data_IF_805187900114
#
_entry.id   IF_805187900114
#
_cell.length_a   1.000
_cell.length_b   1.000
_cell.length_c   1.000
_cell.angle_alpha   90.00
_cell.angle_beta   90.00
_cell.angle_gamma   90.00
#
_symmetry.space_group_name_H-M   'P 1'
#
loop_
_entity.id
_entity.type
_entity.pdbx_description
1 polymer ?
#
# COMPACT_ATOMS: atom_id res chain seq x y z
N UNK A 1 17.56 -9.92 8.04
CA UNK A 1 16.95 -9.10 6.93
C UNK A 1 15.31 -8.55 6.74
N UNK A 2 14.61 -9.93 6.81
CA UNK A 2 13.46 -9.44 6.67
C UNK A 2 12.30 -8.78 7.71
N UNK A 3 12.88 -8.44 8.87
CA UNK A 3 12.46 -7.87 9.91
C UNK A 3 13.19 -6.80 10.27
N UNK A 4 14.26 -6.05 9.34
CA UNK A 4 14.87 -4.70 9.54
C UNK A 4 13.54 -3.66 8.62
N UNK A 5 13.45 -2.74 9.47
CA UNK A 5 12.37 -1.35 9.19
C UNK A 5 12.90 -0.58 7.57
N UNK A 6 14.35 -0.80 7.48
CA UNK A 6 15.07 -0.19 6.17
C UNK A 6 14.73 -1.42 5.07
N UNK A 7 14.51 -2.72 4.90
CA UNK A 7 13.67 -3.76 3.99
C UNK A 7 12.25 -4.07 4.18
N UNK A 8 11.75 -4.20 4.74
CA UNK A 8 10.50 -4.35 5.65
C UNK A 8 9.46 -3.53 6.15
N UNK A 9 9.41 -2.22 5.61
CA UNK A 9 8.89 -1.01 5.87
C UNK A 9 7.50 -1.47 7.27
N UNK A 10 7.04 -2.48 6.87
CA UNK A 10 5.90 -3.23 7.49
C UNK A 10 6.40 -3.13 8.96
N UNK A 11 7.65 -3.66 9.02
CA UNK A 11 8.53 -3.50 10.68
C UNK A 11 8.65 -2.33 11.33
N UNK A 12 8.20 -1.34 10.45
CA UNK A 12 8.61 -0.02 11.51
C UNK A 12 7.59 -0.19 12.97
N UNK A 13 8.32 0.99 13.66
CA UNK A 13 7.97 0.84 15.29
C UNK A 13 6.62 2.03 14.87
N UNK A 14 6.75 2.85 14.25
CA UNK A 14 5.87 4.12 13.71
C UNK A 14 5.72 4.39 12.59
N UNK A 15 4.86 4.87 11.98
CA UNK A 15 5.10 5.73 10.88
C UNK A 15 4.44 7.46 11.40
N UNK A 16 3.99 8.03 12.24
CA UNK A 16 3.77 8.75 13.07
C UNK A 16 5.07 9.85 11.99
N UNK A 17 4.61 11.00 12.01
CA UNK A 17 5.20 12.01 11.30
C UNK A 17 5.80 11.57 9.95
N UNK A 18 5.25 11.18 9.22
CA UNK A 18 5.68 10.89 7.70
C UNK A 18 4.97 11.98 6.83
N UNK A 19 5.23 12.04 5.79
CA UNK A 19 4.62 12.65 4.72
C UNK A 19 3.53 11.96 4.43
N UNK A 20 2.10 13.02 3.69
CA UNK A 20 1.32 12.29 2.99
C UNK A 20 1.48 10.80 2.24
N UNK A 21 1.51 9.80 1.96
CA UNK A 21 1.60 8.70 0.97
C UNK A 21 0.38 8.37 0.31
N UNK A 22 0.68 7.93 -0.88
CA UNK A 22 0.16 6.98 -2.01
C UNK A 22 0.54 5.87 -2.22
N UNK A 23 -0.28 5.61 -2.30
CA UNK A 23 -0.52 3.93 -2.33
C UNK A 23 -1.22 3.02 -3.80
N UNK A 24 -1.10 2.76 -5.15
CA UNK A 24 -1.56 2.07 -5.90
C UNK A 24 -0.88 0.45 -5.48
N UNK A 25 -2.44 -0.22 -6.01
CA UNK A 25 -2.18 -1.88 -5.88
C UNK A 25 -2.90 -2.06 -6.91
N UNK A 26 -2.74 -3.09 -7.90
CA UNK A 26 -3.20 -3.83 -8.32
C UNK A 26 -3.97 -5.16 -7.30
N UNK A 27 -5.10 -5.93 -8.20
CA UNK A 27 -5.40 -7.35 -7.92
C UNK A 27 -3.96 -8.24 -7.84
N UNK A 28 -3.56 -7.97 -6.39
CA UNK A 28 -1.87 -8.94 -6.96
C UNK A 28 -1.09 -9.35 -5.55
N UNK A 29 -0.09 -9.91 -5.94
CA UNK A 29 0.21 -10.75 -4.22
C UNK A 29 0.50 -9.81 -3.17
N UNK A 30 0.95 -8.66 -3.52
CA UNK A 30 1.61 -7.65 -2.33
C UNK A 30 0.52 -6.87 -2.05
N UNK A 31 -0.84 -6.66 -2.42
CA UNK A 31 -2.11 -5.95 -1.94
C UNK A 31 -2.25 -6.26 -0.34
N UNK A 32 -1.81 -7.07 -0.32
CA UNK A 32 -2.04 -7.30 1.49
C UNK A 32 -0.87 -6.83 2.07
N UNK A 33 -0.01 -6.82 1.79
CA UNK A 33 0.59 -5.65 2.76
C UNK A 33 1.17 -4.47 2.36
N UNK A 34 -0.02 -4.09 1.31
CA UNK A 34 0.06 -2.37 0.94
C UNK A 34 -0.78 -2.12 2.11
N UNK A 35 -2.56 -2.77 1.89
CA UNK A 35 -3.49 -2.17 2.69
C UNK A 35 -2.79 -2.55 4.10
N UNK A 36 -2.08 -3.32 4.72
CA UNK A 36 -1.87 -3.46 6.09
C UNK A 36 -0.79 -2.18 6.55
N UNK A 37 -0.37 -1.94 5.29
CA UNK A 37 0.94 -0.12 5.93
C UNK A 37 -0.19 1.00 5.72
N UNK A 38 -0.86 0.84 4.71
CA UNK A 38 -1.88 1.89 4.88
C UNK A 38 -2.76 2.03 5.77
N UNK A 39 -3.56 0.90 6.14
CA UNK A 39 -4.02 0.80 7.45
C UNK A 39 -3.45 1.12 8.63
N UNK A 40 -2.35 0.99 9.13
CA UNK A 40 -1.73 1.18 9.72
C UNK A 40 -1.11 2.18 10.23
N UNK A 41 -0.86 3.40 8.79
CA UNK A 41 -0.23 4.98 8.84
C UNK A 41 -1.25 5.57 8.93
N UNK A 42 -2.38 5.39 8.49
CA UNK A 42 -3.79 6.23 8.94
C UNK A 42 -4.24 5.50 10.20
N UNK A 43 -3.80 4.68 11.32
CA UNK A 43 -4.47 4.68 12.44
C UNK A 43 -3.46 5.34 13.25
N UNK A 44 -2.24 5.95 12.37
CA UNK A 44 -1.16 6.89 13.72
C UNK A 44 -1.24 8.31 12.55
N UNK A 45 -2.51 8.72 12.34
CA UNK A 45 -3.05 9.84 11.94
C UNK A 45 -1.82 10.43 10.49
N UNK A 46 -1.13 9.68 10.13
CA UNK A 46 -0.65 9.99 8.56
C UNK A 46 -1.69 9.97 7.88
N UNK A 47 -1.61 11.15 6.56
CA UNK A 47 -2.43 11.20 5.45
C UNK A 47 -2.57 10.11 4.59
N UNK A 48 -3.23 9.49 4.29
CA UNK A 48 -3.14 7.86 3.35
C UNK A 48 -4.11 7.90 1.87
N UNK A 49 -3.69 8.15 0.72
CA UNK A 49 -4.58 7.78 -0.45
C UNK A 49 -4.06 6.54 -0.58
N UNK A 50 -5.36 5.38 -0.50
CA UNK A 50 -5.33 4.06 -1.24
C UNK A 50 -5.85 3.88 -2.56
N UNK A 51 -5.59 3.61 -3.47
CA UNK A 51 -6.56 3.01 -4.83
C UNK A 51 -5.75 1.57 -5.01
N UNK A 52 -7.05 0.86 -5.25
CA UNK A 52 -6.67 -0.73 -5.51
C UNK A 52 -7.55 -0.92 -6.83
N UNK A 53 -6.76 -1.06 -7.71
CA UNK A 53 -7.31 -1.46 -9.16
C UNK A 53 -7.77 -3.27 -9.67
N UNK A 54 -9.55 -3.21 -9.92
CA UNK A 54 -9.64 -4.73 -9.92
C UNK A 54 -8.94 -5.20 -11.32
N UNK A 55 -8.89 -6.54 -11.52
CA UNK A 55 -8.25 -7.25 -11.98
C UNK A 55 -6.87 -6.87 -12.86
N UNK A 56 -6.24 -5.79 -12.15
CA UNK A 56 -4.71 -5.15 -12.64
C UNK A 56 -4.04 -6.25 -12.08
N UNK A 57 -2.74 -6.19 -12.75
CA UNK A 57 -1.57 -6.80 -12.06
C UNK A 57 -0.38 -5.78 -11.74
N UNK A 58 0.60 -6.38 -11.25
CA UNK A 58 1.48 -5.70 -10.46
C UNK A 58 2.16 -4.86 -11.33
N UNK A 59 2.36 -3.49 -10.96
CA UNK A 59 3.09 -2.45 -11.99
C UNK A 59 2.48 -1.81 -12.92
N UNK A 60 1.08 -2.16 -13.23
CA UNK A 60 0.16 -1.76 -14.34
C UNK A 60 -0.14 -0.76 -14.70
N UNK A 61 0.18 0.66 -14.05
CA UNK A 61 0.46 1.96 -14.87
C UNK A 61 1.66 2.28 -14.92
N UNK A 62 2.49 1.78 -15.21
CA UNK A 62 3.80 1.73 -15.87
C UNK A 62 3.93 0.69 -17.15
N UNK A 63 3.05 -0.74 -16.94
CA UNK A 63 3.55 -1.42 -17.65
C UNK A 63 2.44 -1.79 -19.15
N UNK A 64 1.52 -1.40 -18.47
CA UNK A 64 -0.09 -0.92 -19.56
C UNK A 64 -0.17 -0.50 -20.41
N UNK A 65 0.49 -0.13 -21.54
CA UNK A 65 0.34 0.84 -22.12
C UNK A 65 -1.28 0.83 -22.80
N UNK A 66 -1.60 2.18 -23.07
CA UNK A 66 -3.41 1.98 -23.56
C UNK A 66 -4.24 1.71 -22.78
N UNK A 67 -3.87 1.15 -21.83
CA UNK A 67 -4.56 0.66 -20.79
C UNK A 67 -5.37 2.08 -19.82
N UNK A 68 -7.08 1.50 -19.75
CA UNK A 68 -7.62 2.73 -19.16
C UNK A 68 -7.52 3.02 -17.82
N UNK A 69 -7.27 1.94 -16.92
CA UNK A 69 -6.61 1.92 -15.60
C UNK A 69 -5.63 2.29 -15.32
N UNK A 70 -4.43 1.76 -16.30
CA UNK A 70 -3.47 2.30 -16.31
C UNK A 70 -2.95 3.81 -16.46
N UNK A 71 -3.98 4.49 -17.41
CA UNK A 71 -3.79 6.14 -17.83
C UNK A 71 -4.32 6.82 -16.48
N UNK A 72 -5.77 6.18 -15.83
CA UNK A 72 -6.50 6.90 -14.61
C UNK A 72 -5.29 6.80 -13.27
N UNK A 73 -4.72 5.80 -13.45
CA UNK A 73 -3.98 5.25 -12.03
C UNK A 73 -2.79 6.68 -12.01
N UNK A 74 -1.85 6.10 -13.22
CA UNK A 74 -0.76 7.78 -13.30
C UNK A 74 -1.56 8.96 -13.55
N UNK A 75 -2.15 9.33 -14.04
CA UNK A 75 -2.69 10.99 -13.69
C UNK A 75 -3.26 10.67 -12.11
N UNK A 76 -3.82 10.36 -11.53
CA UNK A 76 -4.07 10.46 -10.30
C UNK A 76 -2.96 10.58 -9.38
N UNK A 77 -1.89 9.68 -9.28
CA UNK A 77 -0.34 9.46 -8.98
C UNK A 77 0.20 10.99 -9.45
N UNK A 78 0.20 11.61 -10.87
CA UNK A 78 0.75 12.64 -10.93
C UNK A 78 0.01 13.75 -10.15
N UNK A 79 -1.49 13.56 -9.97
CA UNK A 79 -2.23 14.82 -9.49
C UNK A 79 -1.61 14.81 -8.22
N UNK A 80 -1.26 14.21 -7.04
CA UNK A 80 -0.73 13.32 -5.93
C UNK A 80 0.24 14.23 -6.01
N UNK A 81 1.46 14.15 -6.90
CA UNK A 81 2.51 14.68 -6.55
C UNK A 81 2.38 15.93 -6.67
N UNK A 82 1.92 16.75 -7.48
CA UNK A 82 1.75 17.85 -7.49
C UNK A 82 0.68 18.52 -6.34
N UNK A 83 0.00 18.31 -6.01
CA UNK A 83 -0.80 18.12 -4.57
C UNK A 83 0.04 18.66 -3.24
N UNK A 84 0.64 17.68 -3.66
CA UNK A 84 1.90 17.43 -2.15
C UNK A 84 2.98 18.55 -1.75
N UNK A 85 3.47 18.83 -3.60
CA UNK A 85 4.10 19.88 -3.54
C UNK A 85 3.48 21.65 -3.47
N UNK A 86 2.52 21.20 -4.00
CA UNK A 86 2.03 22.74 -4.08
C UNK A 86 0.75 23.39 -2.71
N UNK A 87 0.00 21.99 -2.84
CA UNK A 87 -0.97 22.05 -1.76
C UNK A 87 -1.29 20.87 -0.54
N UNK A 88 -0.21 20.63 -0.14
CA UNK A 88 -0.24 19.37 0.93
C UNK A 88 -1.30 19.62 1.86
N UNK A 89 -1.84 20.26 2.42
CA UNK A 89 -3.02 20.57 2.90
C UNK A 89 -4.44 20.11 2.82
N UNK A 90 -4.44 19.63 1.27
CA UNK A 90 -5.74 19.30 0.50
C UNK A 90 -5.46 18.44 0.73
N UNK A 91 -4.42 17.01 0.30
CA UNK A 91 -4.84 15.66 0.59
C UNK A 91 -5.37 14.99 2.00
N UNK A 92 -6.49 14.37 1.63
CA UNK A 92 -7.29 13.52 2.80
C UNK A 92 -7.23 12.41 2.78
N UNK A 93 -7.04 11.92 3.83
CA UNK A 93 -7.03 10.34 3.90
C UNK A 93 -8.33 9.76 3.21
N UNK A 94 -8.32 8.57 2.08
CA UNK A 94 -8.93 8.16 1.37
C UNK A 94 -8.73 6.60 0.52
N UNK A 95 -9.78 5.64 1.00
CA UNK A 95 -9.45 4.24 -0.04
C UNK A 95 -10.05 4.09 -0.72
N UNK A 96 -10.13 3.94 -1.91
CA UNK A 96 -11.19 3.56 -2.98
C UNK A 96 -10.67 1.76 -3.72
N UNK A 97 -11.75 1.49 -3.91
CA UNK A 97 -11.81 0.18 -4.83
C UNK A 97 -11.98 0.62 -6.52
N UNK A 98 -11.57 0.53 -7.46
CA UNK A 98 -11.43 0.67 -8.88
C UNK A 98 -12.14 -0.07 -9.97
N UNK A 99 -13.44 -0.21 -9.84
CA UNK A 99 -13.66 -1.54 -10.94
C UNK A 99 -13.34 -1.89 -12.35
N UNK A 100 -13.21 -2.56 -12.64
CA UNK A 100 -12.54 -3.31 -14.47
C UNK A 100 -13.28 -2.56 -15.50
N UNK A 101 -12.94 -1.82 -16.16
CA UNK A 101 -14.09 -1.79 -17.51
C UNK A 101 -14.11 -0.39 -17.62
N UNK A 102 -15.22 0.26 -16.62
CA UNK A 102 -15.71 0.93 -16.17
C UNK A 102 -15.08 2.06 -15.27
N UNK A 103 -14.37 1.70 -14.50
CA UNK A 103 -13.53 2.67 -13.69
C UNK A 103 -13.96 3.42 -12.90
N UNK A 104 -15.38 2.44 -11.92
CA UNK A 104 -15.90 3.39 -11.34
C UNK A 104 -15.09 2.89 -9.21
N UNK A 105 -14.95 3.88 -9.08
CA UNK A 105 -14.42 4.27 -7.57
C UNK A 105 -15.83 3.96 -6.27
N UNK A 106 -15.22 2.42 -6.03
CA UNK A 106 -16.23 2.38 -4.79
C UNK A 106 -15.46 2.69 -3.27
N UNK A 107 -15.78 3.70 -2.24
CA UNK A 107 -15.04 3.87 -1.24
C UNK A 107 -15.11 2.73 -0.29
N UNK A 108 -13.70 2.86 0.23
CA UNK A 108 -13.27 1.73 0.89
C UNK A 108 -12.90 2.47 2.46
N UNK A 109 -13.61 1.49 3.67
CA UNK A 109 -12.90 2.01 5.21
C UNK A 109 -11.58 1.57 5.25
N UNK A 110 -10.74 2.47 5.08
CA UNK A 110 -9.05 3.01 5.29
C UNK A 110 -8.91 2.09 6.57
N UNK A 111 -10.18 1.91 7.70
CA UNK A 111 -9.17 1.37 9.09
C UNK A 111 -9.24 -0.45 9.11
N UNK A 112 -9.93 -0.90 7.71
CA UNK A 112 -10.66 -2.28 7.85
C UNK A 112 -10.36 -2.52 6.73
N UNK A 113 -9.19 -2.06 6.04
CA UNK A 113 -8.64 -2.99 4.25
C UNK A 113 -7.86 -4.34 4.94
N UNK A 114 -7.64 -4.82 5.86
CA UNK A 114 -7.18 -6.19 6.33
C UNK A 114 -7.56 -6.46 7.48
N UNK A 115 -8.05 -7.90 7.21
CA UNK A 115 -8.29 -8.79 8.67
C UNK A 115 -7.16 -9.27 9.48
N UNK A 116 -6.22 -8.39 9.83
CA UNK A 116 -5.18 -8.66 10.62
C UNK A 116 -4.26 -7.52 11.42
N UNK A 117 -4.28 -8.17 12.64
CA UNK A 117 -3.45 -6.86 13.67
C UNK A 117 -2.14 -7.21 13.07
N UNK A 118 -1.33 -5.83 13.73
CA UNK A 118 -0.51 -5.31 13.40
C UNK A 118 0.93 -6.82 13.98
N UNK A 119 0.68 -7.29 15.11
CA UNK A 119 0.68 -7.96 16.05
C UNK A 119 0.99 -9.60 15.68
N UNK A 120 -0.13 -9.84 14.51
CA UNK A 120 -0.06 -10.88 14.09
C UNK A 120 1.23 -11.28 12.88
N UNK A 121 1.13 -9.82 12.01
CA UNK A 121 1.70 -9.66 10.79
C UNK A 121 2.93 -9.55 11.05
N UNK A 122 3.81 -9.21 12.27
CA UNK A 122 4.57 -8.98 13.10
C UNK A 122 5.08 -10.22 13.54
N UNK A 123 4.36 -11.25 14.36
CA UNK A 123 4.87 -12.44 14.39
C UNK A 123 5.03 -13.22 13.54
N UNK A 124 4.39 -12.99 12.47
CA UNK A 124 4.33 -13.41 11.02
C UNK A 124 5.59 -13.58 10.31
N UNK A 125 5.80 -12.47 10.04
CA UNK A 125 7.48 -11.70 9.50
C UNK A 125 8.95 -12.56 10.48
N UNK A 126 8.32 -12.52 11.70
CA UNK A 126 9.63 -13.22 12.60
C UNK A 126 9.78 -14.73 12.31
N UNK A 127 8.97 -15.04 12.73
CA UNK A 127 8.58 -16.85 12.31
C UNK A 127 9.04 -17.21 10.89
N UNK A 128 9.32 -16.09 9.50
CA UNK A 128 9.36 -16.48 8.64
C UNK A 128 10.98 -16.30 8.22
N UNK A 129 11.30 -15.18 9.49
CA UNK A 129 12.91 -14.77 9.66
C UNK A 129 13.83 -15.74 9.89
N UNK A 130 12.96 -16.24 11.35
CA UNK A 130 13.36 -17.51 11.77
C UNK A 130 14.19 -18.52 11.01
N UNK A 131 12.69 -19.12 9.88
CA UNK A 131 12.68 -20.30 9.23
C UNK A 131 13.81 -20.20 8.47
N UNK A 132 14.01 -18.66 7.56
CA UNK A 132 15.34 -18.50 6.35
C UNK A 132 16.70 -18.92 7.24
N UNK A 133 17.04 -18.27 8.58
CA UNK A 133 18.08 -18.64 9.31
C UNK A 133 18.15 -19.80 9.03
N UNK A 134 17.45 -20.90 9.72
CA UNK A 134 17.50 -22.13 10.00
C UNK A 134 17.80 -22.68 8.93
N UNK A 135 17.06 -22.54 7.79
CA UNK A 135 17.46 -23.29 6.74
C UNK A 135 19.17 -23.14 6.02
N UNK A 136 19.13 -21.57 6.35
CA UNK A 136 20.47 -21.33 5.97
C UNK A 136 21.74 -21.69 6.76
N UNK A 137 21.51 -21.92 8.23
CA UNK A 137 22.38 -22.89 9.00
C UNK A 137 22.35 -24.12 8.99
N UNK A 138 21.26 -24.49 8.03
CA UNK A 138 21.74 -26.21 7.71
C UNK A 138 22.47 -26.88 6.51
N UNK A 139 22.96 -26.12 5.80
CA UNK A 139 23.85 -25.94 5.18
C UNK A 139 25.55 -25.29 5.29
#
# INVERSE_FOLDING_TARGET
MLCHPLVSPLSAESWAGAPPIFVVSGEEMLADEGKAFVQRAARQEVTVVWEQYEAMPHCFPLLLEGNPAGAVSFDTWAEFVKKAVQNPREIVTRADFITAKTLVREPLDIGKLIEMSDEVILGRMKKSRQEIIDRAGAN
#
